data_IF_692748172974
#
_entry.id   IF_692748172974
#
_cell.length_a   1.000
_cell.length_b   1.000
_cell.length_c   1.000
_cell.angle_alpha   90.00
_cell.angle_beta   90.00
_cell.angle_gamma   90.00
#
_symmetry.space_group_name_H-M   'P 1'
#
loop_
_entity.id
_entity.type
_entity.pdbx_description
1 polymer ?
#
# COMPACT_ATOMS: atom_id res chain seq x y z
N UNK A 1 -10.25 2.06 -14.18
CA UNK A 1 -9.03 1.24 -15.20
C UNK A 1 -9.21 -0.27 -14.18
N UNK A 2 -8.85 -1.32 -14.94
CA UNK A 2 -8.51 -2.49 -14.21
C UNK A 2 -6.97 -2.74 -14.09
N UNK A 3 -6.70 -2.72 -12.78
CA UNK A 3 -5.09 -3.29 -12.42
C UNK A 3 -4.56 -3.69 -13.55
N UNK A 4 -2.87 -3.24 -14.02
CA UNK A 4 -1.83 -3.75 -14.87
C UNK A 4 -1.97 -4.98 -15.58
N UNK A 5 -2.32 -5.49 -16.33
CA UNK A 5 -2.14 -7.33 -16.50
C UNK A 5 -0.47 -7.61 -16.19
N UNK A 6 0.17 -7.49 -15.86
CA UNK A 6 1.92 -7.74 -15.99
C UNK A 6 1.47 -7.94 -14.29
N UNK A 7 1.07 -6.84 -13.82
CA UNK A 7 1.17 -7.21 -12.03
C UNK A 7 0.28 -8.11 -11.98
N UNK A 8 -0.97 -8.38 -12.29
CA UNK A 8 -1.81 -9.15 -12.37
C UNK A 8 -1.26 -10.87 -12.34
N UNK A 9 -0.36 -10.48 -13.51
CA UNK A 9 0.31 -11.88 -13.96
C UNK A 9 1.37 -12.74 -12.81
N UNK A 10 2.06 -11.73 -12.25
CA UNK A 10 2.90 -12.00 -11.02
C UNK A 10 2.00 -12.47 -10.14
N UNK A 11 1.18 -11.42 -9.76
CA UNK A 11 0.47 -12.32 -8.03
C UNK A 11 -0.27 -13.53 -8.85
N UNK A 12 -0.37 -13.65 -9.73
CA UNK A 12 -1.59 -15.05 -9.51
C UNK A 12 -0.16 -16.23 -9.96
N UNK A 13 0.99 -16.09 -9.90
CA UNK A 13 1.47 -16.96 -9.70
C UNK A 13 2.11 -17.28 -7.87
N UNK A 14 1.59 -16.10 -7.34
CA UNK A 14 1.72 -16.47 -5.62
C UNK A 14 0.77 -16.84 -5.11
N UNK A 15 -0.88 -16.97 -6.03
CA UNK A 15 -1.94 -16.89 -5.94
C UNK A 15 -2.72 -15.90 -5.38
N UNK A 16 -3.08 -14.95 -5.81
CA UNK A 16 -3.08 -13.61 -5.35
C UNK A 16 -4.19 -13.17 -6.75
N UNK A 17 -5.24 -12.96 -6.41
CA UNK A 17 -6.19 -12.78 -7.57
C UNK A 17 -6.25 -10.66 -7.96
N UNK A 18 -5.72 -9.97 -8.55
CA UNK A 18 -5.90 -8.93 -8.57
C UNK A 18 -6.78 -8.31 -8.99
N UNK A 19 -8.19 -8.43 -9.11
CA UNK A 19 -9.75 -8.00 -9.28
C UNK A 19 -9.88 -6.54 -8.92
N UNK A 20 -9.17 -5.39 -9.07
CA UNK A 20 -9.10 -3.92 -8.65
C UNK A 20 -9.36 -3.09 -9.50
N UNK A 21 -10.74 -2.49 -9.74
CA UNK A 21 -10.77 -1.03 -10.52
C UNK A 21 -10.25 0.30 -9.88
N UNK A 22 -9.63 1.10 -10.38
CA UNK A 22 -9.02 2.09 -9.78
C UNK A 22 -9.56 3.03 -10.05
N UNK A 23 -9.72 4.01 -9.14
CA UNK A 23 -11.20 4.71 -8.27
C UNK A 23 -9.96 5.90 -7.66
N UNK A 24 -10.18 6.95 -8.00
CA UNK A 24 -9.64 8.40 -7.26
C UNK A 24 -10.27 7.82 -5.52
N UNK A 25 -8.77 8.44 -4.84
CA UNK A 25 -9.11 8.80 -3.28
C UNK A 25 -10.08 9.80 -3.32
N UNK A 26 -11.09 9.74 -2.57
CA UNK A 26 -12.05 11.34 -2.06
C UNK A 26 -12.03 11.46 -0.02
N UNK A 27 -12.66 12.80 -0.20
CA UNK A 27 -12.61 12.67 1.31
C UNK A 27 -13.64 12.27 2.45
N UNK A 28 -14.39 11.15 1.99
CA UNK A 28 -15.45 10.42 2.35
C UNK A 28 -14.23 9.11 3.04
N UNK A 29 -13.63 8.87 2.40
CA UNK A 29 -12.42 7.79 2.24
C UNK A 29 -12.07 8.02 3.83
N UNK A 30 -11.84 9.14 4.08
CA UNK A 30 -11.24 9.73 5.45
C UNK A 30 -12.19 8.94 6.54
N UNK A 31 -13.10 9.23 6.67
CA UNK A 31 -14.22 8.60 7.30
C UNK A 31 -14.54 6.99 7.08
N UNK A 32 -14.42 6.62 6.12
CA UNK A 32 -14.85 5.40 5.83
C UNK A 32 -13.73 3.90 6.44
N UNK A 33 -12.52 4.27 6.47
CA UNK A 33 -11.37 3.99 6.34
C UNK A 33 -10.61 3.42 8.02
N UNK A 34 -10.69 3.16 9.06
CA UNK A 34 -9.55 3.33 9.80
C UNK A 34 -7.78 3.35 9.58
N UNK A 35 -7.80 2.73 8.64
CA UNK A 35 -6.20 3.50 8.15
C UNK A 35 -6.15 3.68 6.51
N UNK A 36 -5.28 4.41 6.34
CA UNK A 36 -5.00 4.85 5.21
C UNK A 36 -3.34 4.06 4.60
N UNK A 37 -3.39 3.45 3.99
CA UNK A 37 -2.17 2.74 3.49
C UNK A 37 -1.18 2.84 2.35
N UNK A 38 -0.05 4.39 2.24
CA UNK A 38 0.41 4.51 0.86
C UNK A 38 1.55 3.78 1.01
N UNK A 39 1.93 3.78 -0.64
CA UNK A 39 2.77 2.86 -1.18
C UNK A 39 4.31 3.46 -1.20
N UNK A 40 4.23 4.75 -1.61
CA UNK A 40 5.27 5.86 -1.81
C UNK A 40 5.31 7.48 -0.85
N UNK A 41 5.74 8.21 -0.94
CA UNK A 41 6.13 8.96 -0.48
C UNK A 41 4.93 10.36 -1.08
N UNK A 42 5.19 10.30 -2.31
CA UNK A 42 4.66 10.96 -2.93
C UNK A 42 2.80 11.05 -2.70
N UNK A 43 2.59 9.69 -2.35
CA UNK A 43 1.58 9.28 -1.83
C UNK A 43 0.75 9.55 -0.90
N UNK A 44 1.72 9.56 0.16
CA UNK A 44 2.00 9.41 1.48
C UNK A 44 2.00 11.50 1.34
N UNK A 45 2.40 12.26 0.77
CA UNK A 45 2.04 13.71 0.59
C UNK A 45 0.60 13.91 -0.25
N UNK A 46 0.52 13.52 -1.18
CA UNK A 46 -0.50 13.87 -1.78
C UNK A 46 -1.89 13.50 -0.76
N UNK A 47 -2.16 12.24 -0.01
CA UNK A 47 -2.96 12.27 1.09
C UNK A 47 -2.87 13.32 2.36
N UNK A 48 -1.45 13.71 2.71
CA UNK A 48 -1.38 14.79 4.05
C UNK A 48 -1.66 16.04 3.53
N UNK A 49 -1.68 16.56 2.06
CA UNK A 49 -2.28 17.41 1.42
C UNK A 49 -3.16 17.18 1.67
N UNK A 50 -4.23 16.32 1.08
CA UNK A 50 -5.86 16.68 1.43
C UNK A 50 -6.39 16.66 2.92
N UNK A 51 -5.59 16.31 3.59
CA UNK A 51 -5.53 16.54 5.51
C UNK A 51 -4.88 17.88 5.75
N UNK A 52 -4.96 18.48 5.25
CA UNK A 52 -4.51 19.82 5.71
C UNK A 52 -4.84 20.77 6.98
N UNK A 53 -6.18 20.14 7.95
CA UNK A 53 -6.46 20.29 9.04
C UNK A 53 -5.84 19.31 10.12
N UNK A 54 -4.95 17.91 9.46
CA UNK A 54 -4.06 17.43 10.59
C UNK A 54 -5.09 16.72 11.37
N UNK A 55 -6.39 16.68 10.69
CA UNK A 55 -7.37 15.68 11.52
C UNK A 55 -7.27 13.91 11.94
N UNK A 56 -6.61 13.22 10.55
CA UNK A 56 -6.46 11.97 10.00
C UNK A 56 -4.94 11.71 10.07
N UNK A 57 -4.09 12.36 10.89
CA UNK A 57 -2.86 12.27 10.83
C UNK A 57 -2.70 10.78 11.29
N UNK A 58 -3.50 10.29 12.41
CA UNK A 58 -3.14 8.90 13.52
C UNK A 58 -3.36 7.85 12.30
N UNK A 59 -4.05 8.07 11.62
CA UNK A 59 -4.54 7.03 10.49
C UNK A 59 -3.44 6.75 9.28
N UNK A 60 -2.84 7.63 8.31
CA UNK A 60 -2.38 7.36 7.66
C UNK A 60 -0.98 7.16 7.95
N UNK A 61 -0.49 6.07 7.06
CA UNK A 61 0.83 5.44 7.54
C UNK A 61 1.59 4.99 6.14
N UNK A 62 2.88 4.51 6.11
CA UNK A 62 3.23 3.93 4.55
C UNK A 62 3.40 2.79 4.75
N UNK A 63 3.18 1.98 3.78
CA UNK A 63 2.96 0.49 3.55
C UNK A 63 4.45 0.19 4.19
N UNK A 64 5.69 0.22 3.95
CA UNK A 64 7.15 0.20 4.29
C UNK A 64 7.09 0.97 6.23
N UNK A 65 6.30 1.34 6.60
CA UNK A 65 6.25 1.49 8.44
C UNK A 65 6.26 0.08 8.78
N UNK A 66 5.50 -0.88 8.28
CA UNK A 66 5.51 -2.38 8.58
C UNK A 66 6.27 -3.48 7.54
N UNK A 67 7.53 -3.44 7.46
CA UNK A 67 8.40 -4.12 6.76
C UNK A 67 9.45 -4.71 8.06
N UNK A 68 9.28 -5.84 7.93
CA UNK A 68 9.61 -6.70 9.77
C UNK A 68 11.27 -7.16 8.66
N UNK A 69 11.62 -7.56 7.52
CA UNK A 69 12.89 -7.36 7.24
C UNK A 69 13.81 -6.51 6.40
N UNK A 70 12.46 -5.85 4.98
CA UNK A 70 13.14 -5.11 4.69
C UNK A 70 13.01 -3.54 5.34
N UNK A 71 14.63 -2.81 4.69
CA UNK A 71 14.68 -1.32 5.29
C UNK A 71 14.37 -0.84 3.72
N UNK A 72 13.43 -0.38 3.52
CA UNK A 72 12.88 0.81 2.50
C UNK A 72 12.06 1.80 2.77
N UNK A 73 11.98 2.68 1.95
CA UNK A 73 11.37 4.00 2.47
C UNK A 73 10.47 4.14 1.43
N UNK A 74 10.05 3.37 0.55
CA UNK A 74 8.83 3.14 -0.46
C UNK A 74 8.88 1.65 -0.97
N UNK A 75 7.38 1.27 -1.58
CA UNK A 75 7.47 0.20 -2.54
C UNK A 75 7.62 1.14 -3.62
N UNK A 76 8.73 0.65 -4.55
CA UNK A 76 8.62 1.15 -5.98
C UNK A 76 7.66 1.22 -7.16
N UNK A 77 7.93 1.95 -8.06
CA UNK A 77 7.19 1.91 -9.15
C UNK A 77 7.53 0.39 -10.15
N UNK A 78 6.78 -0.38 -10.04
CA UNK A 78 7.45 -2.11 -10.85
C UNK A 78 7.38 -1.47 -12.40
N UNK A 79 6.71 -0.86 -13.19
CA UNK A 79 7.28 -0.13 -14.93
C UNK A 79 8.60 -0.16 -15.26
N UNK A 80 9.05 0.24 -14.17
CA UNK A 80 10.93 0.60 -14.93
C UNK A 80 11.86 -0.61 -14.65
N UNK A 81 11.08 -1.97 -13.94
CA UNK A 81 12.14 -2.96 -13.76
C UNK A 81 11.93 -3.78 -14.30
N UNK A 82 10.66 -3.79 -15.21
CA UNK A 82 10.68 -5.26 -15.91
C UNK A 82 9.85 -6.40 -15.37
N UNK A 83 10.51 -7.60 -15.73
CA UNK A 83 9.27 -8.62 -14.93
C UNK A 83 9.90 -8.37 -13.45
N UNK A 84 10.99 -8.18 -12.95
CA UNK A 84 11.80 -8.29 -11.61
C UNK A 84 11.23 -7.18 -10.70
N UNK A 85 10.32 -5.72 -11.05
CA UNK A 85 9.95 -5.11 -10.54
C UNK A 85 8.56 -5.57 -9.63
N UNK A 86 8.22 -6.09 -10.50
CA UNK A 86 6.84 -7.06 -10.17
C UNK A 86 6.76 -7.45 -9.24
N UNK A 87 8.06 -8.32 -9.17
CA UNK A 87 8.23 -9.42 -8.00
C UNK A 87 8.90 -8.35 -7.04
N UNK A 88 9.65 -7.76 -6.87
CA UNK A 88 10.21 -6.81 -6.05
C UNK A 88 9.06 -6.06 -4.89
N UNK A 89 7.87 -5.95 -5.58
CA UNK A 89 6.46 -5.22 -4.91
C UNK A 89 6.32 -6.18 -4.42
N UNK A 90 5.82 -6.73 -5.09
CA UNK A 90 4.99 -8.29 -3.96
C UNK A 90 5.92 -8.92 -2.83
N UNK A 91 7.04 -8.97 -3.17
CA UNK A 91 8.53 -9.17 -1.91
C UNK A 91 7.93 -8.25 -0.65
N UNK A 92 7.93 -7.09 -0.81
CA UNK A 92 7.64 -6.12 0.17
C UNK A 92 6.66 -5.78 0.35
N UNK A 93 5.65 -6.23 -0.27
CA UNK A 93 4.10 -6.24 0.19
C UNK A 93 3.76 -7.52 1.37
N UNK A 94 4.40 -8.76 0.78
CA UNK A 94 4.32 -9.80 1.22
C UNK A 94 4.71 -9.57 2.93
N UNK A 95 5.91 -9.11 2.93
CA UNK A 95 6.76 -8.60 4.12
C UNK A 95 5.97 -7.37 5.35
N UNK A 96 5.42 -6.68 4.59
CA UNK A 96 4.84 -5.37 5.19
C UNK A 96 3.13 -6.01 5.31
N UNK A 97 2.57 -6.61 4.52
CA UNK A 97 1.31 -7.15 5.08
C UNK A 97 1.43 -8.02 6.48
N UNK A 98 2.35 -8.79 7.06
CA UNK A 98 2.90 -9.67 7.81
C UNK A 98 2.84 -8.38 9.13
N UNK A 99 3.49 -7.82 8.83
CA UNK A 99 3.80 -6.44 10.12
C UNK A 99 2.35 -5.68 10.50
N UNK A 100 1.63 -5.55 8.97
CA UNK A 100 0.39 -4.89 9.35
C UNK A 100 -0.32 -5.43 10.07
N UNK A 101 -0.39 -6.99 9.55
CA UNK A 101 -1.72 -8.01 10.63
C UNK A 101 -0.95 -7.51 11.86
N UNK A 102 0.19 -7.78 12.54
CA UNK A 102 0.37 -8.10 13.74
C UNK A 102 -0.23 -6.52 14.86
N UNK A 103 -0.06 -5.61 13.45
CA UNK A 103 -0.24 -3.84 14.21
C UNK A 103 -1.48 -4.10 14.23
N UNK A 104 -2.33 -4.00 13.82
CA UNK A 104 -3.79 -3.88 13.73
C UNK A 104 -4.55 -5.25 14.38
N UNK A 105 -3.93 -5.93 14.99
CA UNK A 105 -4.26 -7.28 15.80
C UNK A 105 -4.05 -6.79 17.29
N UNK A 106 -3.22 -6.77 17.67
CA UNK A 106 -2.62 -5.81 18.83
C UNK A 106 -3.61 -4.62 19.66
N UNK A 107 -3.68 -4.00 18.30
CA UNK A 107 -4.79 -2.47 18.30
C UNK A 107 -6.06 -3.09 18.93
N UNK A 108 -6.69 -3.78 18.39
CA UNK A 108 -8.03 -4.49 18.80
C UNK A 108 -8.46 -4.96 20.10
N UNK A 109 -7.16 -5.03 20.83
CA UNK A 109 -7.19 -5.05 22.54
C UNK A 109 -7.13 -4.14 23.23
#
# INVERSE_FOLDING_TARGET
>A
NPADARMQKHARLRGYELNSISRPFVNDDFELFDWIITMDEDNYQQIKWYDQGNNYADKIRRMTDFCINAQVSAVPDPYYGGNQGFENVLDLLEDACQGLLEFVTLKKT
#
